data_IF_495165579012
#
_entry.id   IF_495165579012
#
_cell.length_a   1.000
_cell.length_b   1.000
_cell.length_c   1.000
_cell.angle_alpha   90.00
_cell.angle_beta   90.00
_cell.angle_gamma   90.00
#
_symmetry.space_group_name_H-M   'P 1'
#
loop_
_entity.id
_entity.type
_entity.pdbx_description
1 polymer ?
#
# COMPACT_ATOMS: atom_id res chain seq x y z
N UNK A 1 67.59 -85.18 35.86
CA UNK A 1 66.90 -85.37 34.96
C UNK A 1 66.64 -83.63 34.52
N UNK A 2 67.05 -83.59 33.06
CA UNK A 2 67.00 -84.60 32.03
C UNK A 2 68.04 -84.35 30.40
N UNK A 3 68.33 -84.46 29.45
CA UNK A 3 68.81 -84.41 27.69
C UNK A 3 67.02 -83.73 27.60
N UNK A 4 67.41 -83.35 26.32
CA UNK A 4 68.08 -83.60 25.33
C UNK A 4 68.25 -82.03 23.93
N UNK A 5 69.36 -81.84 23.37
CA UNK A 5 70.00 -81.10 22.40
C UNK A 5 69.65 -81.23 20.90
N UNK A 6 68.91 -80.83 20.26
CA UNK A 6 69.22 -80.32 18.73
C UNK A 6 69.63 -79.53 17.78
N UNK A 7 70.21 -79.63 16.54
CA UNK A 7 71.58 -78.98 16.42
C UNK A 7 71.35 -78.96 14.56
N UNK A 8 70.43 -77.54 13.87
CA UNK A 8 70.30 -77.80 12.20
C UNK A 8 71.60 -77.91 11.39
N UNK A 9 71.25 -78.08 10.36
CA UNK A 9 71.94 -77.37 8.85
C UNK A 9 71.76 -77.72 7.61
N UNK A 10 71.16 -76.60 6.59
CA UNK A 10 72.05 -76.51 5.53
C UNK A 10 71.08 -77.24 4.28
N UNK A 11 70.98 -76.83 2.92
CA UNK A 11 71.01 -75.49 1.94
C UNK A 11 71.68 -76.06 0.25
N UNK A 12 71.28 -74.87 -0.09
CA UNK A 12 71.76 -74.91 -2.01
C UNK A 12 70.40 -75.09 -2.90
N UNK A 13 70.27 -74.81 -3.96
CA UNK A 13 71.53 -74.09 -5.36
C UNK A 13 70.68 -73.41 -6.43
N UNK A 14 70.96 -72.13 -6.34
CA UNK A 14 71.45 -71.23 -7.60
C UNK A 14 71.03 -71.21 -9.21
N UNK A 15 70.64 -70.17 -9.72
CA UNK A 15 70.75 -68.96 -10.93
C UNK A 15 70.48 -68.19 -10.28
N UNK A 16 71.45 -67.68 -11.67
CA UNK A 16 71.85 -66.79 -13.18
C UNK A 16 70.64 -67.15 -14.24
N UNK A 17 70.55 -66.10 -15.35
CA UNK A 17 71.29 -65.04 -14.91
C UNK A 17 71.20 -64.35 -16.85
N UNK A 18 70.92 -63.24 -17.25
CA UNK A 18 70.67 -62.27 -18.46
C UNK A 18 69.38 -61.93 -18.83
N UNK A 19 69.23 -61.26 -19.52
CA UNK A 19 70.16 -60.32 -20.53
C UNK A 19 68.96 -59.02 -20.85
N UNK A 20 69.15 -58.14 -21.43
CA UNK A 20 68.82 -56.72 -22.00
C UNK A 20 69.36 -56.37 -23.57
N UNK A 21 68.90 -55.28 -24.52
CA UNK A 21 67.98 -54.41 -24.13
C UNK A 21 67.13 -53.93 -24.56
N UNK A 22 66.52 -53.25 -26.16
CA UNK A 22 65.05 -52.55 -26.22
C UNK A 22 64.59 -52.21 -27.29
N UNK A 23 63.38 -52.35 -28.29
CA UNK A 23 62.71 -51.55 -28.62
C UNK A 23 62.12 -50.43 -28.79
N UNK A 24 62.44 -49.54 -29.28
CA UNK A 24 61.67 -48.08 -29.64
C UNK A 24 60.44 -47.99 -29.04
N UNK A 25 59.99 -47.27 -27.98
CA UNK A 25 58.89 -45.92 -27.70
C UNK A 25 57.96 -46.31 -28.98
N UNK A 26 56.57 -46.33 -29.03
CA UNK A 26 55.51 -45.31 -29.55
C UNK A 26 54.90 -44.80 -28.30
N UNK A 27 54.64 -43.21 -28.49
CA UNK A 27 53.68 -42.45 -27.70
C UNK A 27 52.19 -42.49 -28.29
N UNK A 28 51.19 -42.37 -27.93
CA UNK A 28 50.19 -42.33 -28.42
C UNK A 28 49.36 -41.86 -27.22
N UNK A 29 49.08 -40.74 -26.37
CA UNK A 29 48.93 -40.10 -25.44
C UNK A 29 47.57 -40.50 -24.77
N UNK A 30 47.36 -40.78 -23.57
CA UNK A 30 46.43 -40.42 -22.77
C UNK A 30 45.96 -39.48 -21.98
N UNK A 31 46.83 -38.24 -22.66
CA UNK A 31 46.91 -36.74 -21.78
C UNK A 31 45.45 -36.05 -23.07
N UNK A 32 45.62 -36.41 -24.44
CA UNK A 32 43.97 -36.36 -25.51
C UNK A 32 42.82 -36.43 -24.39
N UNK A 33 42.85 -37.82 -24.15
CA UNK A 33 41.50 -37.97 -23.27
C UNK A 33 41.61 -37.51 -22.12
N UNK A 34 42.20 -37.35 -21.22
CA UNK A 34 42.14 -36.65 -19.84
C UNK A 34 41.97 -35.13 -20.14
N UNK A 35 42.41 -34.32 -21.35
CA UNK A 35 41.86 -33.14 -21.57
C UNK A 35 40.41 -32.71 -21.56
N UNK A 36 40.21 -34.05 -22.80
CA UNK A 36 38.66 -33.87 -22.85
C UNK A 36 37.89 -34.26 -21.74
N UNK A 37 38.13 -35.16 -21.10
CA UNK A 37 37.75 -35.07 -19.34
C UNK A 37 37.54 -34.14 -18.20
N UNK A 38 38.33 -33.75 -18.08
CA UNK A 38 38.50 -32.26 -17.57
C UNK A 38 37.81 -30.90 -18.39
N UNK A 39 37.60 -31.28 -19.40
CA UNK A 39 37.25 -30.11 -20.20
C UNK A 39 35.45 -30.36 -20.04
N UNK A 40 35.13 -31.54 -20.00
CA UNK A 40 33.75 -32.34 -19.76
C UNK A 40 33.23 -32.10 -18.26
N UNK A 41 34.32 -32.48 -17.44
CA UNK A 41 34.30 -31.79 -15.96
C UNK A 41 33.98 -29.85 -15.58
N UNK A 42 34.41 -29.37 -16.24
CA UNK A 42 34.34 -28.15 -16.31
C UNK A 42 32.75 -27.46 -16.91
N UNK A 43 32.56 -28.07 -17.74
CA UNK A 43 31.80 -27.35 -18.51
C UNK A 43 29.92 -27.96 -17.70
N UNK A 44 30.39 -29.29 -17.05
CA UNK A 44 29.29 -30.24 -16.14
C UNK A 44 29.27 -28.81 -15.05
N UNK A 45 30.79 -28.90 -14.44
CA UNK A 45 30.64 -28.24 -13.00
C UNK A 45 30.19 -26.39 -13.03
N UNK A 46 30.40 -25.89 -14.06
CA UNK A 46 30.30 -24.37 -14.41
C UNK A 46 28.53 -24.43 -14.87
N UNK A 47 27.69 -25.31 -15.68
CA UNK A 47 26.45 -25.90 -16.29
C UNK A 47 26.14 -26.30 -14.87
N UNK A 48 26.16 -26.41 -13.82
CA UNK A 48 25.54 -27.03 -12.51
C UNK A 48 25.86 -25.39 -11.61
N UNK A 49 26.67 -24.96 -11.52
CA UNK A 49 26.97 -23.70 -10.66
C UNK A 49 26.26 -22.69 -11.19
N UNK A 50 25.93 -22.26 -13.04
CA UNK A 50 25.57 -21.47 -13.43
C UNK A 50 23.47 -21.71 -12.84
N UNK A 51 23.76 -23.43 -13.41
CA UNK A 51 22.08 -23.71 -13.06
C UNK A 51 21.74 -23.54 -11.39
N UNK A 52 22.31 -23.24 -10.38
CA UNK A 52 22.38 -23.04 -8.98
C UNK A 52 22.12 -21.33 -8.94
N UNK A 53 23.06 -20.15 -9.84
CA UNK A 53 23.22 -19.22 -9.70
C UNK A 53 21.57 -18.77 -10.10
N UNK A 54 21.30 -19.11 -11.63
CA UNK A 54 20.04 -18.47 -12.24
C UNK A 54 18.42 -18.82 -11.17
N UNK A 55 18.98 -20.08 -10.86
CA UNK A 55 17.52 -20.59 -9.81
C UNK A 55 17.89 -19.89 -8.41
N UNK A 56 19.12 -19.08 -8.33
CA UNK A 56 18.94 -17.73 -7.00
C UNK A 56 18.14 -16.70 -7.88
N UNK A 57 18.92 -16.21 -8.83
CA UNK A 57 18.01 -15.14 -9.71
C UNK A 57 16.78 -15.12 -9.80
N UNK A 58 16.38 -15.81 -10.12
CA UNK A 58 14.51 -16.35 -9.87
C UNK A 58 13.55 -15.98 -8.51
N UNK A 59 14.77 -16.31 -7.70
CA UNK A 59 14.35 -15.75 -6.08
C UNK A 59 14.23 -14.52 -5.43
N UNK A 60 15.02 -13.68 -6.32
CA UNK A 60 15.27 -12.36 -6.23
C UNK A 60 14.02 -11.19 -6.91
N UNK A 61 13.46 -11.81 -8.11
CA UNK A 61 12.32 -11.06 -9.07
C UNK A 61 11.80 -10.95 -7.92
N UNK A 62 10.77 -10.05 -7.47
CA UNK A 62 9.62 -9.84 -6.52
C UNK A 62 8.56 -10.50 -7.58
N UNK A 63 8.10 -11.73 -6.86
CA UNK A 63 7.17 -12.54 -7.65
C UNK A 63 5.36 -12.19 -7.96
N UNK A 64 4.45 -12.43 -7.87
CA UNK A 64 3.48 -11.72 -8.12
C UNK A 64 2.68 -11.52 -7.57
N UNK A 65 2.92 -12.25 -5.87
CA UNK A 65 2.77 -12.19 -4.58
C UNK A 65 3.16 -10.93 -4.11
N UNK A 66 4.58 -10.43 -4.34
CA UNK A 66 4.94 -8.91 -4.02
C UNK A 66 3.80 -7.77 -4.78
N UNK A 67 3.13 -8.29 -5.86
CA UNK A 67 2.21 -7.05 -6.30
C UNK A 67 0.86 -7.38 -4.97
N UNK A 68 0.65 -7.91 -4.48
CA UNK A 68 0.14 -7.66 -2.86
C UNK A 68 0.28 -6.10 -2.66
N UNK A 69 1.58 -5.46 -2.83
CA UNK A 69 1.62 -4.55 -2.26
C UNK A 69 0.21 -3.59 -2.58
N UNK A 70 -0.32 -2.62 -1.60
CA UNK A 70 -1.40 -2.02 -2.16
C UNK A 70 -2.13 -1.49 -2.71
N UNK A 71 -3.49 -2.56 -3.36
CA UNK A 71 -4.07 -1.85 -4.07
C UNK A 71 -5.12 -1.00 -3.31
N UNK A 72 -4.88 -0.21 -2.54
CA UNK A 72 -5.84 1.26 -1.63
C UNK A 72 -7.11 1.15 -2.43
N UNK A 73 -8.15 0.59 -1.63
CA UNK A 73 -9.58 0.15 -2.08
C UNK A 73 -10.18 1.57 -2.78
N UNK A 74 -10.06 2.13 -3.59
CA UNK A 74 -10.73 3.10 -4.52
C UNK A 74 -12.41 3.08 -4.00
N UNK A 75 -12.91 4.42 -3.17
CA UNK A 75 -14.03 4.82 -3.18
C UNK A 75 -14.77 5.98 -3.99
N UNK A 76 -15.32 5.56 -4.90
CA UNK A 76 -16.42 7.08 -4.97
C UNK A 76 -17.16 7.68 -4.26
N UNK A 77 -16.87 9.19 -4.27
CA UNK A 77 -17.56 9.79 -3.35
C UNK A 77 -18.44 10.89 -3.76
N UNK A 78 -19.34 11.30 -3.19
CA UNK A 78 -19.85 12.54 -3.53
C UNK A 78 -20.17 13.97 -3.06
N UNK A 79 -19.36 15.01 -3.54
CA UNK A 79 -19.09 16.13 -2.77
C UNK A 79 -20.22 17.23 -2.97
N UNK A 80 -20.84 17.88 -1.76
CA UNK A 80 -21.77 18.51 -2.39
C UNK A 80 -21.59 20.43 -2.42
N UNK A 81 -21.69 20.62 -3.25
CA UNK A 81 -21.29 22.80 -3.35
C UNK A 81 -22.29 23.02 -3.50
N UNK A 82 -22.61 24.46 -3.28
CA UNK A 82 -23.52 25.39 -3.93
C UNK A 82 -23.67 25.74 -5.23
N UNK A 83 -24.71 25.88 -5.68
CA UNK A 83 -25.07 26.12 -7.18
C UNK A 83 -24.85 27.81 -6.64
N UNK A 84 -24.91 28.75 -7.68
CA UNK A 84 -24.78 30.45 -7.56
C UNK A 84 -25.75 30.99 -7.38
N UNK A 85 -27.01 30.41 -6.56
CA UNK A 85 -27.82 31.00 -6.59
C UNK A 85 -28.13 31.14 -4.86
N UNK A 86 -27.15 29.58 -4.29
CA UNK A 86 -27.20 29.52 -3.04
C UNK A 86 -28.27 29.07 -2.36
N UNK A 87 -29.31 28.82 -4.01
CA UNK A 87 -30.42 27.85 -3.22
C UNK A 87 -30.14 26.44 -2.90
N UNK A 88 -29.82 25.83 -3.63
CA UNK A 88 -29.41 24.19 -3.23
C UNK A 88 -27.87 23.92 -3.55
N UNK A 89 -28.16 22.64 -2.86
CA UNK A 89 -26.37 21.94 -3.30
C UNK A 89 -26.77 21.06 -4.04
N UNK A 90 -25.32 20.80 -4.95
CA UNK A 90 -25.38 20.17 -6.44
C UNK A 90 -23.82 19.10 -5.88
N UNK A 91 -24.02 17.69 -6.31
CA UNK A 91 -23.26 16.89 -6.29
C UNK A 91 -21.98 16.67 -7.22
N UNK A 92 -20.60 16.60 -7.07
CA UNK A 92 -19.73 16.44 -7.62
C UNK A 92 -18.94 16.02 -7.17
N UNK A 93 -18.86 14.52 -8.08
CA UNK A 93 -18.07 13.18 -7.51
C UNK A 93 -16.76 13.25 -7.96
N UNK A 94 -15.99 12.41 -6.99
CA UNK A 94 -14.78 12.11 -6.88
C UNK A 94 -14.23 10.65 -6.49
N UNK A 95 -13.01 10.13 -6.74
CA UNK A 95 -12.16 8.80 -6.27
C UNK A 95 -11.20 9.35 -5.03
N UNK A 96 -11.40 9.05 -3.93
CA UNK A 96 -10.63 8.81 -2.73
C UNK A 96 -9.94 7.63 -2.27
N UNK A 97 -9.14 7.52 -1.45
CA UNK A 97 -8.78 5.79 -0.82
C UNK A 97 -9.39 5.55 0.29
N UNK A 98 -10.47 4.66 0.31
CA UNK A 98 -11.03 3.71 1.11
C UNK A 98 -9.98 3.28 1.99
N UNK A 99 -9.54 3.93 3.36
CA UNK A 99 -8.78 3.35 4.20
C UNK A 99 -9.44 1.91 5.34
N UNK A 100 -10.72 1.90 5.18
CA UNK A 100 -11.73 1.08 5.48
C UNK A 100 -12.13 1.10 7.32
N UNK A 101 -12.22 2.16 7.41
CA UNK A 101 -12.97 3.30 8.39
C UNK A 101 -13.89 4.21 8.05
N UNK A 102 -14.68 4.54 9.13
CA UNK A 102 -15.90 5.96 9.09
C UNK A 102 -15.26 6.78 9.24
N UNK A 103 -13.83 7.53 10.20
CA UNK A 103 -13.57 8.44 10.39
C UNK A 103 -12.68 8.58 9.43
N UNK A 104 -11.74 7.32 8.86
CA UNK A 104 -11.20 8.13 7.66
C UNK A 104 -11.29 8.62 6.66
N UNK A 105 -12.17 7.56 5.88
CA UNK A 105 -12.88 8.47 5.38
C UNK A 105 -13.74 9.62 5.15
N UNK A 106 -14.41 10.04 6.42
CA UNK A 106 -15.06 10.95 6.52
C UNK A 106 -13.77 12.09 6.61
N UNK A 107 -12.38 11.93 7.18
CA UNK A 107 -11.45 12.90 6.69
C UNK A 107 -11.29 13.30 5.41
N UNK A 108 -11.25 11.68 4.50
CA UNK A 108 -11.17 12.33 3.07
C UNK A 108 -11.87 13.08 2.72
N UNK A 109 -13.59 12.63 2.76
CA UNK A 109 -14.37 13.47 2.05
C UNK A 109 -14.17 15.01 2.68
N UNK A 110 -13.71 15.26 3.97
CA UNK A 110 -13.67 17.02 4.12
C UNK A 110 -12.97 17.55 3.64
N UNK A 111 -11.45 16.33 3.20
CA UNK A 111 -10.20 17.22 2.15
C UNK A 111 -10.58 17.36 0.80
N UNK A 112 -10.92 16.77 0.39
CA UNK A 112 -11.73 17.00 -1.39
C UNK A 112 -12.71 18.23 -0.87
N UNK A 113 -13.08 18.26 -0.06
CA UNK A 113 -14.70 19.16 0.19
C UNK A 113 -13.73 20.51 0.96
N UNK A 114 -12.84 20.51 0.91
CA UNK A 114 -11.99 21.81 1.51
C UNK A 114 -11.19 22.26 0.23
N UNK A 115 -11.18 21.29 -0.48
CA UNK A 115 -10.36 21.60 -1.99
C UNK A 115 -11.02 22.72 -3.02
N UNK A 116 -12.45 22.89 -2.63
CA UNK A 116 -13.68 23.61 -3.58
C UNK A 116 -13.88 22.45 -4.74
N UNK A 117 -15.49 23.04 -5.31
CA UNK A 117 -15.38 22.41 -6.59
C UNK A 117 -14.68 22.77 -7.90
N UNK A 118 -14.26 21.26 -8.47
CA UNK A 118 -14.00 21.56 -9.86
C UNK A 118 -14.87 21.78 -11.07
N UNK A 119 -15.84 21.75 -10.84
CA UNK A 119 -17.19 22.52 -11.78
C UNK A 119 -17.24 24.29 -11.23
N UNK A 120 -18.09 24.67 -12.29
CA UNK A 120 -18.65 25.79 -12.12
C UNK A 120 -19.72 26.11 -10.72
N UNK A 121 -19.40 25.19 -9.92
CA UNK A 121 -20.47 25.11 -8.42
C UNK A 121 -19.91 26.16 -7.73
N UNK A 122 -19.84 26.77 -6.88
CA UNK A 122 -19.74 27.88 -5.33
C UNK A 122 -18.78 27.23 -4.33
N UNK A 123 -17.76 27.16 -4.19
CA UNK A 123 -17.24 26.98 -2.52
C UNK A 123 -18.13 26.67 -1.55
N UNK A 124 -18.40 25.85 -0.68
CA UNK A 124 -19.15 26.34 0.29
C UNK A 124 -18.47 26.50 1.89
N UNK A 125 -16.44 25.84 1.82
CA UNK A 125 -16.10 26.38 2.80
C UNK A 125 -15.35 27.26 3.15
N UNK A 126 -15.08 28.62 3.84
CA UNK A 126 -14.23 29.35 3.62
C UNK A 126 -12.75 29.05 3.52
N UNK A 127 -12.44 30.00 2.46
CA UNK A 127 -10.82 30.16 2.15
C UNK A 127 -10.02 29.73 3.30
N UNK A 128 -8.79 29.17 3.63
CA UNK A 128 -8.08 28.21 4.10
C UNK A 128 -8.48 28.05 5.87
N UNK A 129 -10.03 27.51 5.91
CA UNK A 129 -10.32 26.86 6.94
C UNK A 129 -9.29 25.08 6.57
N UNK A 130 -9.39 24.59 7.89
CA UNK A 130 -8.28 23.59 8.03
C UNK A 130 -9.25 22.67 9.31
N UNK A 131 -8.92 21.21 9.16
CA UNK A 131 -9.25 20.01 9.72
C UNK A 131 -8.26 20.34 11.05
N UNK A 132 -8.49 20.51 12.31
CA UNK A 132 -7.49 20.50 13.36
C UNK A 132 -7.24 19.31 14.14
N UNK A 133 -7.98 18.18 14.35
CA UNK A 133 -7.89 17.17 14.72
C UNK A 133 -8.55 16.40 13.93
N UNK A 134 -8.46 14.86 14.09
CA UNK A 134 -8.95 13.69 13.52
C UNK A 134 -10.17 13.41 13.76
N UNK A 135 -11.33 13.28 12.31
CA UNK A 135 -12.42 13.61 12.07
C UNK A 135 -12.70 11.94 13.18
N UNK A 136 -13.75 12.40 13.81
CA UNK A 136 -14.33 11.21 14.66
C UNK A 136 -15.63 10.68 14.49
N UNK A 137 -15.93 9.22 14.15
CA UNK A 137 -17.62 9.39 13.15
C UNK A 137 -17.39 7.46 14.23
N UNK A 138 -18.68 7.69 15.09
CA UNK A 138 -19.06 6.91 16.64
C UNK A 138 -20.74 7.32 16.53
N UNK A 139 -21.40 5.72 16.20
CA UNK A 139 -22.78 5.79 16.62
C UNK A 139 -23.62 6.66 15.92
N UNK A 140 -23.56 6.74 14.67
CA UNK A 140 -24.05 7.91 13.75
C UNK A 140 -23.72 9.37 13.83
N UNK A 141 -23.04 9.54 14.68
CA UNK A 141 -22.21 10.91 14.88
C UNK A 141 -20.81 10.70 14.42
N UNK A 142 -20.61 12.23 13.18
CA UNK A 142 -19.24 12.59 13.26
C UNK A 142 -19.19 13.65 13.59
N UNK A 143 -18.03 13.74 14.52
CA UNK A 143 -17.15 15.09 15.03
C UNK A 143 -16.16 15.63 14.42
N UNK A 144 -16.13 17.26 14.18
CA UNK A 144 -15.34 17.60 12.98
C UNK A 144 -14.92 18.69 14.18
N UNK A 145 -13.43 19.23 13.82
CA UNK A 145 -12.90 20.28 14.41
C UNK A 145 -12.06 21.15 13.70
N UNK A 146 -12.85 22.54 13.48
CA UNK A 146 -12.59 23.26 11.83
C UNK A 146 -11.60 24.53 12.65
N UNK A 147 -10.94 24.88 12.03
CA UNK A 147 -9.77 26.55 12.74
C UNK A 147 -10.76 27.73 12.32
N UNK A 148 -10.63 28.13 13.01
CA UNK A 148 -10.91 29.67 13.33
C UNK A 148 -11.14 30.37 11.94
N UNK A 149 -10.67 30.04 10.91
CA UNK A 149 -10.98 30.85 9.18
C UNK A 149 -12.61 30.05 9.19
N UNK A 150 -12.73 29.30 9.38
CA UNK A 150 -14.37 28.70 9.56
C UNK A 150 -15.50 29.48 9.59
N UNK A 151 -15.47 30.69 10.66
CA UNK A 151 -16.08 31.32 11.33
C UNK A 151 -15.84 32.72 10.55
N UNK A 152 -14.54 33.13 10.90
CA UNK A 152 -13.68 34.35 10.56
C UNK A 152 -13.33 34.93 9.29
N UNK A 153 -13.59 34.06 8.47
CA UNK A 153 -13.47 33.91 6.62
C UNK A 153 -15.02 33.78 6.03
N UNK A 154 -15.92 33.05 6.94
CA UNK A 154 -17.66 33.09 6.33
C UNK A 154 -17.85 34.60 5.93
N UNK A 155 -18.84 34.59 4.84
CA UNK A 155 -19.46 35.13 3.97
C UNK A 155 -20.31 35.92 4.82
N UNK A 156 -21.15 35.27 5.70
CA UNK A 156 -22.14 35.18 6.35
C UNK A 156 -23.45 35.17 5.51
N UNK A 157 -24.77 35.79 5.96
CA UNK A 157 -26.06 35.61 5.62
C UNK A 157 -26.39 34.04 5.91
N UNK A 158 -27.86 34.01 5.97
CA UNK A 158 -28.91 32.65 6.00
C UNK A 158 -28.35 31.77 5.00
N UNK A 159 -28.59 31.99 4.19
CA UNK A 159 -28.17 30.93 2.69
C UNK A 159 -26.64 30.49 2.87
N UNK A 160 -25.25 31.55 3.02
CA UNK A 160 -24.27 31.09 2.87
C UNK A 160 -24.01 30.01 4.14
N UNK A 161 -25.02 30.37 5.18
CA UNK A 161 -24.62 29.63 6.45
C UNK A 161 -25.07 28.32 6.18
N UNK A 162 -26.11 28.29 5.67
CA UNK A 162 -26.77 27.13 4.99
C UNK A 162 -25.83 26.04 4.83
N UNK A 163 -25.72 26.84 3.13
CA UNK A 163 -24.83 26.25 2.86
C UNK A 163 -23.53 25.63 2.77
N UNK A 164 -22.95 26.22 3.64
CA UNK A 164 -21.73 25.99 4.50
C UNK A 164 -21.75 24.36 5.38
N UNK A 165 -23.07 24.69 6.32
CA UNK A 165 -23.16 23.34 7.01
C UNK A 165 -23.88 22.41 6.63
N UNK A 166 -24.93 22.54 5.42
CA UNK A 166 -25.02 21.53 5.22
C UNK A 166 -24.42 20.52 3.83
N UNK A 167 -23.66 21.46 3.43
CA UNK A 167 -22.47 20.76 2.44
C UNK A 167 -21.41 19.90 3.16
N UNK A 168 -21.09 19.97 4.43
CA UNK A 168 -20.25 19.21 5.38
C UNK A 168 -21.12 18.59 5.56
N UNK A 169 -22.91 18.43 6.15
CA UNK A 169 -23.23 17.44 6.96
C UNK A 169 -23.61 16.16 6.04
N UNK A 170 -24.10 16.32 4.29
CA UNK A 170 -24.63 15.94 3.79
C UNK A 170 -23.23 15.19 3.18
N UNK A 171 -22.25 15.72 2.45
CA UNK A 171 -21.49 14.94 1.98
C UNK A 171 -20.79 13.80 2.84
N UNK A 172 -20.40 14.00 4.65
CA UNK A 172 -20.55 13.53 5.30
C UNK A 172 -21.71 11.79 5.46
N UNK A 173 -22.70 12.46 5.13
CA UNK A 173 -23.85 11.39 5.62
C UNK A 173 -24.56 10.57 4.16
N UNK A 174 -23.81 11.22 2.97
CA UNK A 174 -24.05 10.09 2.06
C UNK A 174 -22.93 9.47 1.53
N UNK A 175 -21.35 9.87 1.89
CA UNK A 175 -20.32 8.84 2.26
C UNK A 175 -19.76 7.71 2.97
N UNK A 176 -20.29 7.90 4.02
CA UNK A 176 -19.57 7.26 5.34
C UNK A 176 -21.28 6.66 5.91
N UNK A 177 -20.91 5.09 5.91
CA UNK A 177 -21.99 4.49 6.15
C UNK A 177 -22.49 4.20 7.62
N UNK A 178 -23.94 4.75 8.05
CA UNK A 178 -24.08 4.78 9.00
C UNK A 178 -24.08 6.12 9.86
N UNK A 179 -23.73 7.34 8.95
CA UNK A 179 -23.70 8.32 9.68
C UNK A 179 -24.74 8.93 9.18
N UNK A 180 -25.62 10.11 10.54
CA UNK A 180 -26.35 10.89 10.12
C UNK A 180 -26.57 12.60 10.67
N UNK A 181 -25.52 12.69 11.28
CA UNK A 181 -25.58 14.24 12.47
C UNK A 181 -23.87 14.11 12.22
N UNK A 182 -23.61 15.64 12.59
CA UNK A 182 -22.11 15.80 12.56
C UNK A 182 -22.68 17.05 13.86
N UNK A 183 -21.65 16.97 14.58
CA UNK A 183 -21.08 18.35 15.53
C UNK A 183 -19.60 18.68 14.94
N UNK A 184 -20.58 20.25 14.84
CA UNK A 184 -19.19 21.03 14.86
C UNK A 184 -18.36 21.53 15.96
N UNK A 185 -16.99 21.25 15.83
CA UNK A 185 -16.36 22.46 16.47
C UNK A 185 -15.10 23.55 15.82
N UNK A 186 -14.83 24.59 16.64
CA UNK A 186 -13.92 25.53 15.88
C UNK A 186 -13.04 25.64 16.73
N UNK A 187 -11.53 25.41 16.13
CA UNK A 187 -10.85 25.50 17.92
C UNK A 187 -10.77 24.47 18.94
N UNK A 188 -11.45 23.45 19.01
CA UNK A 188 -11.79 22.33 19.76
C UNK A 188 -12.94 22.71 20.57
N UNK A 189 -13.88 23.98 20.22
CA UNK A 189 -15.08 24.22 21.27
C UNK A 189 -16.30 24.26 20.08
N UNK A 190 -17.66 23.90 20.73
CA UNK A 190 -18.91 24.45 20.45
C UNK A 190 -19.23 25.61 19.78
N UNK A 191 -19.41 26.21 18.80
CA UNK A 191 -20.20 27.44 18.42
C UNK A 191 -21.29 27.71 18.34
N UNK A 192 -22.15 28.13 18.60
CA UNK A 192 -23.65 28.80 18.57
C UNK A 192 -23.65 28.95 17.11
N UNK A 193 -23.44 29.35 16.25
CA UNK A 193 -23.64 29.66 15.28
C UNK A 193 -21.89 30.00 13.89
N UNK A 194 -22.47 29.80 12.70
CA UNK A 194 -21.14 30.61 11.99
C UNK A 194 -21.59 32.42 12.04
N UNK A 195 -22.51 32.48 11.44
CA UNK A 195 -22.96 34.15 10.99
C UNK A 195 -24.24 34.63 11.99
N UNK A 196 -25.03 34.01 13.00
CA UNK A 196 -26.11 33.97 13.54
C UNK A 196 -27.67 33.59 13.20
N UNK A 197 -27.60 32.46 12.03
CA UNK A 197 -28.72 32.01 11.46
C UNK A 197 -28.91 30.39 11.77
N UNK A 198 -27.99 30.18 12.02
CA UNK A 198 -28.34 28.27 12.31
C UNK A 198 -27.28 27.78 13.40
N UNK A 199 -27.78 27.26 14.05
CA UNK A 199 -27.46 26.28 15.41
C UNK A 199 -26.54 25.16 15.39
N UNK A 200 -25.36 25.29 15.66
CA UNK A 200 -23.77 24.58 15.30
C UNK A 200 -23.94 23.83 16.41
N UNK A 201 -23.91 24.51 17.60
CA UNK A 201 -23.62 24.42 19.13
C UNK A 201 -24.06 22.82 19.57
N UNK A 202 -24.66 21.90 18.90
CA UNK A 202 -25.14 20.52 19.02
C UNK A 202 -25.03 19.86 17.64
N UNK A 203 -25.32 18.56 17.66
CA UNK A 203 -25.50 17.98 16.48
C UNK A 203 -26.18 17.99 15.04
N UNK A 204 -25.70 18.60 14.27
CA UNK A 204 -27.39 19.24 13.22
C UNK A 204 -27.30 17.76 12.57
N UNK A 205 -28.33 17.36 12.12
CA UNK A 205 -28.83 16.48 11.32
C UNK A 205 -29.42 16.52 10.34
N UNK A 206 -29.10 15.29 9.00
CA UNK A 206 -28.88 15.46 7.87
C UNK A 206 -30.78 15.72 6.98
N UNK A 207 -30.44 16.81 6.37
CA UNK A 207 -31.69 17.10 5.75
C UNK A 207 -31.60 17.29 4.43
N UNK A 208 -32.55 16.35 3.99
CA UNK A 208 -31.96 15.78 2.26
C UNK A 208 -32.67 16.65 1.52
N UNK A 209 -33.82 17.35 2.01
CA UNK A 209 -34.81 18.61 1.06
C UNK A 209 -33.24 19.46 0.29
N UNK A 210 -32.49 20.00 1.28
CA UNK A 210 -32.02 21.04 0.38
C UNK A 210 -30.97 20.26 -1.39
N UNK A 211 -31.13 19.09 -1.36
CA UNK A 211 -30.19 18.59 -2.44
C UNK A 211 -31.08 18.83 -3.74
N UNK A 212 -30.15 19.28 -4.54
CA UNK A 212 -30.68 19.60 -6.21
C UNK A 212 -31.38 18.33 -6.69
N UNK A 213 -32.41 18.34 -6.34
CA UNK A 213 -33.60 16.81 -6.69
C UNK A 213 -32.86 16.50 -8.27
N UNK A 214 -32.45 17.35 -9.24
CA UNK A 214 -32.56 17.42 -10.85
C UNK A 214 -31.44 16.38 -11.02
N UNK A 215 -30.16 16.79 -10.13
CA UNK A 215 -28.85 16.49 -10.12
C UNK A 215 -29.01 14.95 -9.64
N UNK A 216 -29.78 14.35 -9.18
CA UNK A 216 -29.70 12.80 -8.64
C UNK A 216 -30.66 11.78 -9.44
N UNK A 217 -31.29 12.37 -10.39
CA UNK A 217 -31.97 11.20 -11.56
C UNK A 217 -31.42 11.10 -12.19
N UNK A 218 -30.32 11.37 -12.76
CA UNK A 218 -29.67 11.14 -13.73
C UNK A 218 -27.84 10.54 -13.42
N UNK A 219 -27.63 9.16 -12.94
CA UNK A 219 -26.51 8.86 -13.16
C UNK A 219 -25.21 8.34 -13.60
#
# INVERSE_FOLDING_TARGET
>A
MANVNYKARRSSSRKRGGGRIPKRRSKRGWGTWFVIWVGCLMLLAGGWLGYRFWKQRDRTAPGPEARKETQEARKRITLLFSDEQAEFLVGETREVVDLGSPSALAQAVLEELLRGPRSGLQPTIPAGTRILSPVSCSQGLCTVDFSEEFVTRHPGGSSGELMTVYSVVESLCINVPGVKRVQFLVAGKPRESLAGHLFIGGPVTSDPSLLKREAWQNP
#
